data_IF_610231681876
#
_entry.id   IF_610231681876
#
_cell.length_a   1.000
_cell.length_b   1.000
_cell.length_c   1.000
_cell.angle_alpha   90.00
_cell.angle_beta   90.00
_cell.angle_gamma   90.00
#
_symmetry.space_group_name_H-M   'P 1'
#
loop_
_entity.id
_entity.type
_entity.pdbx_description
1 polymer ?
#
# COMPACT_ATOMS: atom_id res chain seq x y z
N UNK A 1 -35.20 12.79 -59.62
CA UNK A 1 -34.71 13.40 -58.36
C UNK A 1 -35.47 12.16 -57.27
N UNK A 2 -34.11 11.66 -56.64
CA UNK A 2 -35.16 10.63 -56.17
C UNK A 2 -33.98 10.86 -54.52
N UNK A 3 -34.31 11.09 -53.48
CA UNK A 3 -33.55 11.45 -51.92
C UNK A 3 -33.04 10.62 -51.47
N UNK A 4 -31.65 11.21 -51.13
CA UNK A 4 -30.49 10.20 -50.40
C UNK A 4 -31.06 10.16 -48.99
N UNK A 5 -30.78 9.41 -48.22
CA UNK A 5 -30.46 8.79 -47.13
C UNK A 5 -29.76 7.57 -46.36
N UNK A 6 -28.37 8.87 -46.62
CA UNK A 6 -27.38 7.62 -45.97
C UNK A 6 -27.28 8.16 -44.32
N UNK A 7 -27.83 6.89 -43.35
CA UNK A 7 -27.80 6.80 -42.09
C UNK A 7 -26.09 6.47 -42.35
N UNK A 8 -24.74 7.85 -41.75
CA UNK A 8 -23.88 7.86 -40.98
C UNK A 8 -23.87 7.32 -39.77
N UNK A 9 -23.58 6.14 -39.11
CA UNK A 9 -23.56 5.77 -37.72
C UNK A 9 -21.92 5.77 -37.53
N UNK A 10 -22.31 7.47 -36.10
CA UNK A 10 -20.39 7.62 -35.76
C UNK A 10 -20.71 6.52 -34.40
N UNK A 11 -19.65 5.23 -34.94
CA UNK A 11 -19.18 5.06 -34.09
C UNK A 11 -17.86 5.56 -33.15
N UNK A 12 -18.29 6.11 -31.97
CA UNK A 12 -17.68 7.23 -30.96
C UNK A 12 -16.51 5.97 -30.18
N UNK A 13 -15.47 5.23 -30.86
CA UNK A 13 -14.46 4.87 -30.16
C UNK A 13 -14.13 5.39 -29.01
N UNK A 14 -14.80 5.35 -27.75
CA UNK A 14 -14.17 6.17 -26.47
C UNK A 14 -12.90 5.19 -26.17
N UNK A 15 -12.17 5.80 -26.79
CA UNK A 15 -10.70 5.46 -26.03
C UNK A 15 -10.15 6.11 -24.49
N UNK A 16 -11.07 4.84 -23.87
CA UNK A 16 -10.78 4.86 -22.37
C UNK A 16 -9.42 4.87 -22.29
N UNK A 17 -8.54 5.78 -21.92
CA UNK A 17 -7.04 5.50 -21.31
C UNK A 17 -7.33 5.06 -19.87
N UNK A 18 -7.41 3.62 -19.99
CA UNK A 18 -7.19 3.40 -18.83
C UNK A 18 -6.17 4.03 -18.60
N UNK A 19 -5.24 4.96 -17.55
CA UNK A 19 -3.98 4.94 -16.71
C UNK A 19 -3.71 3.79 -15.99
N UNK A 20 -2.79 2.81 -16.68
CA UNK A 20 -2.63 1.70 -15.98
C UNK A 20 -2.41 1.72 -14.26
N UNK A 21 -2.99 1.73 -13.68
CA UNK A 21 -2.98 1.99 -12.46
C UNK A 21 -2.27 1.03 -11.71
N UNK A 22 -1.17 1.55 -11.12
CA UNK A 22 0.39 0.59 -10.73
C UNK A 22 0.24 0.18 -9.60
N UNK A 23 -0.02 -1.14 -9.33
CA UNK A 23 0.51 -1.80 -7.96
C UNK A 23 2.23 -1.05 -7.62
N UNK A 24 2.24 -0.90 -5.78
CA UNK A 24 3.16 -0.67 -5.51
C UNK A 24 3.82 -1.49 -4.40
N UNK A 25 5.17 -1.07 -3.80
CA UNK A 25 5.72 -2.45 -2.79
C UNK A 25 6.33 -1.48 -2.30
N UNK A 26 6.53 -1.14 -0.81
CA UNK A 26 7.50 -1.19 -0.01
C UNK A 26 7.79 -2.28 1.10
N UNK A 27 9.05 -1.45 1.55
CA UNK A 27 9.17 -2.60 2.43
C UNK A 27 10.52 -1.52 3.55
N UNK A 28 10.57 -2.28 4.82
CA UNK A 28 10.82 -1.45 5.81
C UNK A 28 11.67 -2.70 6.34
N UNK A 29 13.03 -2.84 6.27
CA UNK A 29 14.14 -3.81 7.14
C UNK A 29 14.47 -3.34 8.46
N UNK A 30 14.38 -4.33 9.19
CA UNK A 30 15.04 -4.69 10.58
C UNK A 30 15.46 -6.22 11.29
N UNK A 31 16.94 -5.06 11.83
CA UNK A 31 17.70 -6.37 11.63
C UNK A 31 18.35 -6.96 10.17
N UNK A 32 19.69 -7.88 10.20
CA UNK A 32 19.65 -8.00 8.74
C UNK A 32 18.80 -8.68 8.03
N UNK A 33 17.73 -9.46 8.26
CA UNK A 33 16.82 -10.57 7.72
C UNK A 33 15.38 -10.40 8.12
N UNK A 34 14.77 -9.39 8.68
CA UNK A 34 13.46 -9.33 8.97
C UNK A 34 13.17 -8.05 8.33
N UNK A 35 11.68 -8.19 7.94
CA UNK A 35 10.94 -7.48 6.68
C UNK A 35 9.84 -6.95 6.96
N UNK A 36 8.85 -5.88 7.10
CA UNK A 36 7.99 -5.63 6.68
C UNK A 36 7.23 -5.28 5.24
N UNK A 37 6.76 -5.94 4.38
CA UNK A 37 6.31 -5.73 3.08
C UNK A 37 4.68 -4.89 3.20
N UNK A 38 4.35 -3.30 2.54
CA UNK A 38 3.46 -3.38 2.47
C UNK A 38 3.16 -3.32 1.00
N UNK A 39 1.87 -3.56 0.37
CA UNK A 39 2.04 -3.76 -1.06
C UNK A 39 0.73 -3.14 -1.56
N UNK A 40 1.06 -2.02 -1.94
CA UNK A 40 -0.94 -1.22 -2.33
C UNK A 40 -1.12 -2.47 -3.61
N UNK A 41 -2.72 -2.91 -3.48
CA UNK A 41 -3.22 -3.73 -4.58
C UNK A 41 -3.97 -2.61 -4.48
N UNK A 42 -3.55 -2.33 -6.33
CA UNK A 42 -4.17 -1.67 -6.97
C UNK A 42 -5.68 -2.26 -7.59
N UNK A 43 -6.17 -3.06 -7.76
CA UNK A 43 -7.51 -3.72 -8.37
C UNK A 43 -8.18 -3.62 -7.22
N UNK A 44 -7.86 -4.12 -5.97
CA UNK A 44 -8.85 -3.97 -5.21
C UNK A 44 -8.35 -1.91 -4.00
N UNK A 45 -7.75 -1.65 -4.24
CA UNK A 45 -7.52 -0.08 -4.00
C UNK A 45 -7.37 -0.40 -2.26
N UNK A 46 -6.51 -0.95 -1.88
CA UNK A 46 -6.29 -1.61 0.08
C UNK A 46 -5.26 -1.44 -0.33
N UNK A 47 -3.97 -1.50 0.93
CA UNK A 47 -2.69 -1.63 1.13
C UNK A 47 -2.85 -3.39 1.76
N UNK A 48 -1.91 -4.07 1.83
CA UNK A 48 -1.82 -5.10 2.14
C UNK A 48 -0.40 -5.61 2.90
N UNK A 49 0.10 -6.29 4.25
CA UNK A 49 1.02 -6.40 4.49
C UNK A 49 1.64 -7.78 4.64
N UNK A 50 2.90 -8.30 4.49
CA UNK A 50 3.81 -9.19 4.81
C UNK A 50 4.89 -9.42 5.61
N UNK A 51 5.44 -10.24 6.27
CA UNK A 51 6.37 -10.05 7.02
C UNK A 51 7.21 -11.41 6.77
N UNK A 52 8.38 -10.75 6.39
CA UNK A 52 9.36 -11.96 6.22
C UNK A 52 10.85 -12.23 7.22
N UNK A 53 11.25 -12.94 7.71
CA UNK A 53 12.30 -13.35 8.31
C UNK A 53 12.45 -14.46 9.05
N UNK A 54 13.90 -14.98 9.57
CA UNK A 54 13.57 -16.52 10.19
C UNK A 54 14.18 -16.43 11.53
N UNK A 55 14.07 -15.02 12.12
CA UNK A 55 13.97 -14.72 13.79
C UNK A 55 12.62 -14.09 14.35
N UNK A 56 11.53 -13.95 13.68
CA UNK A 56 10.50 -13.58 13.94
C UNK A 56 10.02 -15.00 14.97
N UNK A 57 9.22 -13.87 16.22
CA UNK A 57 8.68 -14.99 17.31
C UNK A 57 7.53 -16.35 16.88
N UNK A 58 7.62 -17.00 17.12
CA UNK A 58 6.13 -17.77 16.08
C UNK A 58 4.74 -17.13 16.73
N UNK A 59 3.89 -16.73 16.09
CA UNK A 59 3.02 -15.49 16.02
C UNK A 59 2.75 -14.70 15.80
N UNK A 60 3.83 -14.09 15.40
CA UNK A 60 3.92 -12.90 14.87
C UNK A 60 3.16 -12.54 13.46
N UNK A 61 2.28 -11.58 13.45
CA UNK A 61 1.79 -11.34 12.41
C UNK A 61 1.54 -9.33 12.76
N UNK A 62 1.30 -9.07 10.91
CA UNK A 62 0.27 -8.28 10.76
C UNK A 62 -0.86 -8.52 9.97
N UNK A 63 -1.67 -6.84 10.12
CA UNK A 63 -2.93 -6.59 10.32
C UNK A 63 -3.08 -5.35 9.17
N UNK A 64 -3.80 -4.69 8.67
CA UNK A 64 -3.91 -3.52 7.82
C UNK A 64 -5.24 -2.64 8.16
N UNK A 65 -5.67 -1.65 8.38
CA UNK A 65 -6.38 -1.01 8.38
C UNK A 65 -6.10 0.45 6.71
N UNK A 66 -7.32 0.16 6.10
CA UNK A 66 -7.36 0.86 5.20
C UNK A 66 -8.40 1.82 5.18
N UNK A 67 -8.08 3.22 5.08
CA UNK A 67 -8.98 4.70 4.73
C UNK A 67 -8.75 5.71 4.36
N UNK A 68 -9.46 6.47 3.95
CA UNK A 68 -9.21 7.84 2.89
C UNK A 68 -9.89 8.81 4.06
N UNK A 69 -9.07 9.97 4.21
CA UNK A 69 -9.49 11.05 4.51
C UNK A 69 -10.31 11.98 3.74
N UNK A 70 -10.93 12.76 4.29
CA UNK A 70 -12.21 13.96 3.78
C UNK A 70 -11.49 14.44 2.43
N UNK A 71 -10.39 14.71 2.31
CA UNK A 71 -9.89 15.21 1.07
C UNK A 71 -9.24 14.01 -0.11
N UNK A 72 -10.12 13.03 0.14
CA UNK A 72 -9.40 11.50 -0.35
C UNK A 72 -8.24 10.71 -0.51
N UNK A 73 -7.25 11.16 0.34
CA UNK A 73 -5.86 10.90 0.64
C UNK A 73 -5.85 9.61 1.49
N UNK A 74 -5.51 8.38 0.34
CA UNK A 74 -5.59 7.27 0.64
C UNK A 74 -4.29 7.28 1.72
N UNK A 75 -4.80 6.23 2.87
CA UNK A 75 -3.75 5.90 3.79
C UNK A 75 -4.07 4.89 4.85
N UNK A 76 -3.17 3.83 5.20
CA UNK A 76 -3.30 2.51 5.51
C UNK A 76 -2.45 2.92 7.15
N UNK A 77 -2.85 2.00 8.52
CA UNK A 77 -2.30 1.90 9.37
C UNK A 77 -2.22 0.50 9.50
N UNK A 78 -0.35 0.23 9.75
CA UNK A 78 -0.16 -1.26 9.80
C UNK A 78 -0.47 -2.06 11.13
N UNK A 79 -0.80 -2.88 11.28
CA UNK A 79 -0.72 -2.75 13.04
C UNK A 79 0.53 -4.44 12.87
N UNK A 80 1.84 -4.19 13.46
CA UNK A 80 2.62 -5.70 13.78
C UNK A 80 2.13 -5.68 15.03
N UNK A 81 2.08 -7.22 15.47
CA UNK A 81 2.47 -7.96 16.59
C UNK A 81 3.18 -9.16 16.30
N UNK A 82 4.64 -8.68 17.21
CA UNK A 82 5.16 -9.97 17.53
C UNK A 82 5.16 -10.79 18.87
N UNK A 83 5.01 -12.04 18.35
CA UNK A 83 4.86 -13.08 19.56
C UNK A 83 3.60 -13.13 19.44
N UNK A 84 3.00 -13.37 20.62
CA UNK A 84 1.90 -13.54 21.82
C UNK A 84 1.72 -12.20 22.25
N UNK A 85 2.55 -11.47 21.70
CA UNK A 85 2.20 -9.31 22.20
C UNK A 85 0.62 -9.31 22.28
N UNK A 86 0.36 -7.92 23.43
CA UNK A 86 -0.83 -7.94 23.16
C UNK A 86 -1.52 -6.25 22.65
N UNK A 87 0.19 -5.84 22.72
CA UNK A 87 0.12 -4.31 21.87
C UNK A 87 0.53 -4.49 20.44
N UNK A 88 0.25 -3.89 19.70
CA UNK A 88 0.58 -3.68 17.97
C UNK A 88 1.31 -2.72 18.35
N UNK A 89 2.16 -2.61 17.41
CA UNK A 89 3.34 -1.22 16.98
C UNK A 89 2.66 -0.75 15.12
N UNK A 90 2.46 0.41 14.88
CA UNK A 90 1.78 0.76 14.16
C UNK A 90 2.16 1.83 13.18
N UNK A 91 2.61 1.26 11.96
CA UNK A 91 3.18 2.07 10.99
C UNK A 91 2.00 2.36 10.17
N UNK A 92 2.23 3.49 10.22
CA UNK A 92 1.20 4.71 8.66
C UNK A 92 2.10 4.72 7.77
N UNK A 93 1.38 4.37 6.38
CA UNK A 93 1.58 4.64 5.11
C UNK A 93 0.66 5.56 4.46
N UNK A 94 0.97 7.07 3.91
CA UNK A 94 -0.15 7.35 3.30
C UNK A 94 0.73 7.32 1.52
N UNK A 95 -0.61 6.80 0.83
CA UNK A 95 -0.32 6.36 -0.56
C UNK A 95 -0.36 6.90 -2.01
N UNK A 96 0.60 7.50 -2.57
CA UNK A 96 0.39 8.46 -3.58
C UNK A 96 -0.09 6.86 -4.95
N UNK A 97 -0.56 6.26 -5.50
CA UNK A 97 -1.15 5.27 -6.48
C UNK A 97 -0.59 5.36 -7.69
N UNK A 98 -0.21 6.71 -8.05
CA UNK A 98 -0.04 7.20 -9.56
C UNK A 98 1.88 7.15 -9.47
N UNK A 99 2.36 7.32 -8.37
CA UNK A 99 3.92 7.61 -8.49
C UNK A 99 4.68 6.57 -7.32
N UNK A 100 3.90 5.65 -6.84
CA UNK A 100 4.38 4.42 -5.78
C UNK A 100 5.76 5.66 -4.87
N UNK A 101 5.48 6.91 -4.75
CA UNK A 101 5.74 7.57 -3.82
C UNK A 101 4.66 7.14 -2.26
N UNK A 102 5.17 7.60 -1.54
CA UNK A 102 4.55 7.92 0.41
C UNK A 102 3.59 9.38 -0.70
N UNK A 103 2.66 9.89 0.09
CA UNK A 103 2.19 11.08 0.06
C UNK A 103 3.14 11.69 1.06
N UNK A 104 3.44 13.51 0.88
CA UNK A 104 3.85 14.13 1.36
C UNK A 104 2.91 14.61 2.71
N UNK A 105 4.22 14.85 4.01
CA UNK A 105 3.75 14.56 5.32
C UNK A 105 2.93 15.64 5.73
N UNK A 106 2.45 16.84 5.70
CA UNK A 106 1.33 17.74 5.36
C UNK A 106 0.11 17.66 4.83
N UNK A 107 -0.02 16.11 4.31
CA UNK A 107 -0.89 15.45 3.81
C UNK A 107 -1.03 13.96 4.81
N UNK A 108 -0.59 13.11 4.92
CA UNK A 108 0.27 11.77 5.57
C UNK A 108 1.35 11.78 6.08
N UNK A 109 1.55 11.38 7.15
CA UNK A 109 2.55 11.43 8.08
C UNK A 109 3.12 10.10 7.92
N UNK A 110 3.69 9.29 7.20
CA UNK A 110 4.06 8.30 6.96
C UNK A 110 5.20 7.75 7.54
N UNK A 111 5.42 6.61 8.41
CA UNK A 111 5.91 6.08 9.53
C UNK A 111 5.46 5.58 10.96
N UNK A 112 6.06 5.28 11.52
CA UNK A 112 5.80 4.22 12.70
C UNK A 112 5.30 5.39 14.07
N UNK A 113 4.23 5.10 14.83
CA UNK A 113 3.34 6.65 15.55
C UNK A 113 2.54 5.41 16.11
N UNK A 114 2.17 6.12 17.22
CA UNK A 114 1.90 5.55 18.90
C UNK A 114 3.09 5.21 19.63
N UNK A 115 2.63 4.00 20.56
CA UNK A 115 3.32 3.56 21.36
C UNK A 115 4.53 2.62 21.06
N UNK A 116 5.66 2.45 21.32
CA UNK A 116 6.59 2.10 20.78
C UNK A 116 7.49 2.08 19.24
N UNK A 117 7.21 3.37 18.67
CA UNK A 117 7.58 4.16 17.68
C UNK A 117 9.09 4.90 17.48
N UNK A 118 9.63 4.47 18.65
CA UNK A 118 11.17 5.40 19.09
C UNK A 118 12.10 4.14 18.51
N UNK A 119 11.26 3.43 19.19
CA UNK A 119 12.39 1.70 18.53
C UNK A 119 12.71 1.43 17.14
N UNK A 120 11.81 2.54 16.30
CA UNK A 120 12.05 2.60 14.65
C UNK A 120 12.61 3.52 14.52
N UNK A 121 13.27 4.33 15.25
CA UNK A 121 13.72 5.74 14.88
C UNK A 121 14.42 5.78 13.59
N UNK A 122 15.01 4.88 13.73
CA UNK A 122 15.97 4.67 12.21
C UNK A 122 16.33 4.33 11.33
N UNK A 123 14.94 3.26 10.50
CA UNK A 123 14.48 2.26 9.95
C UNK A 123 14.00 2.73 9.03
N UNK A 124 14.08 2.22 8.06
CA UNK A 124 14.06 3.19 6.45
C UNK A 124 13.11 2.30 5.84
N UNK A 125 12.11 2.89 5.21
CA UNK A 125 11.00 2.77 4.59
C UNK A 125 11.06 3.01 2.87
N UNK A 126 11.30 1.71 2.06
CA UNK A 126 12.17 2.40 0.50
C UNK A 126 11.01 1.77 -0.26
N UNK A 127 10.64 2.15 -1.05
CA UNK A 127 9.92 1.21 -2.49
C UNK A 127 10.88 0.45 -3.06
N UNK A 128 10.09 -0.86 -3.94
CA UNK A 128 10.75 -2.08 -3.87
C UNK A 128 10.21 -1.96 -5.27
N UNK A 129 10.41 -3.05 -6.06
CA UNK A 129 10.18 -4.09 -7.07
C UNK A 129 8.58 -4.94 -6.73
N UNK A 130 7.50 -4.83 -7.57
CA UNK A 130 6.38 -5.05 -6.84
C UNK A 130 6.38 -6.81 -6.60
N UNK A 131 7.39 -7.31 -7.26
CA UNK A 131 7.28 -8.84 -7.37
C UNK A 131 8.26 -8.95 -5.99
N UNK A 132 9.04 -8.05 -5.21
CA UNK A 132 9.47 -8.06 -4.12
C UNK A 132 8.60 -8.20 -2.59
N UNK A 133 7.38 -7.83 -2.51
CA UNK A 133 6.41 -7.59 -1.85
C UNK A 133 5.69 -9.02 -1.78
N UNK A 134 6.05 -9.73 -0.43
CA UNK A 134 5.07 -10.90 0.07
C UNK A 134 3.82 -10.53 1.21
N UNK A 135 2.79 -11.28 1.08
CA UNK A 135 2.14 -11.05 1.83
C UNK A 135 1.84 -12.14 2.76
N UNK A 136 3.01 -12.83 2.98
CA UNK A 136 3.03 -14.03 4.17
C UNK A 136 2.72 -13.49 5.33
N UNK A 137 2.12 -14.34 6.73
CA UNK A 137 2.42 -13.82 8.18
C UNK A 137 0.74 -12.61 7.95
N UNK A 138 0.04 -12.37 7.44
CA UNK A 138 -1.18 -11.53 6.66
C UNK A 138 -2.36 -12.14 8.05
N UNK A 139 -2.89 -11.38 8.64
CA UNK A 139 -3.93 -11.45 9.73
C UNK A 139 -5.28 -11.39 9.06
#
# INVERSE_FOLDING_TARGET
MRSALFVRIITCSAFIAYAVAKSCCWTDMWSDSCYLHLKWDEPAGVVRCGLVGTTFPPDTKCSVENSKDASGNIQALTNVTFGNGTAPFQFRIGVNPDTCATLPADKVTTGWEGWGSYLFKNDYFSSQDVNVCVQDHSA
#
